data_IF_474338971044
#
_entry.id   IF_474338971044
#
_cell.length_a   1.000
_cell.length_b   1.000
_cell.length_c   1.000
_cell.angle_alpha   90.00
_cell.angle_beta   90.00
_cell.angle_gamma   90.00
#
_symmetry.space_group_name_H-M   'P 1'
#
loop_
_entity.id
_entity.type
_entity.pdbx_description
1 polymer ?
#
# COMPACT_ATOMS: atom_id res chain seq x y z
N UNK A 1 -9.60 11.26 0.66
CA UNK A 1 -11.25 11.59 1.12
C UNK A 1 -11.83 12.66 -0.05
N UNK A 2 -11.27 13.81 -0.65
CA UNK A 2 -12.13 14.37 -0.93
C UNK A 2 -12.16 14.63 -2.23
N UNK A 3 -10.71 14.48 -2.70
CA UNK A 3 -9.92 14.30 -4.52
C UNK A 3 -9.79 13.33 -4.62
N UNK A 4 -9.19 12.71 -5.48
CA UNK A 4 -8.00 11.22 -5.87
C UNK A 4 -8.60 10.03 -6.68
N UNK A 5 -8.12 9.36 -6.48
CA UNK A 5 -8.28 7.60 -6.73
C UNK A 5 -8.86 7.00 -4.94
N UNK A 6 -9.48 7.16 -4.99
CA UNK A 6 -10.05 6.09 -3.50
C UNK A 6 -9.46 4.73 -3.75
N UNK A 7 -10.23 3.63 -3.84
CA UNK A 7 -9.45 2.24 -3.84
C UNK A 7 -9.74 1.78 -5.54
N UNK A 8 -8.73 0.76 -5.82
CA UNK A 8 -8.67 0.37 -7.16
C UNK A 8 -8.84 -1.01 -6.95
N UNK A 9 -9.68 -1.94 -7.84
CA UNK A 9 -10.01 -3.70 -7.95
C UNK A 9 -9.51 -3.57 -9.72
N UNK A 10 -9.35 -5.22 -9.37
CA UNK A 10 -8.56 -5.79 -10.50
C UNK A 10 -9.43 -6.79 -10.82
N UNK A 11 -10.41 -6.90 -11.13
CA UNK A 11 -11.10 -8.18 -11.89
C UNK A 11 -10.46 -8.78 -12.94
N UNK A 12 -9.65 -9.86 -12.37
CA UNK A 12 -8.82 -10.51 -13.32
C UNK A 12 -9.77 -11.67 -14.49
N UNK A 13 -10.79 -11.95 -14.24
CA UNK A 13 -11.77 -12.65 -15.21
C UNK A 13 -12.36 -12.11 -15.70
N UNK A 14 -13.15 -10.44 -16.04
CA UNK A 14 -12.98 -9.78 -17.35
C UNK A 14 -12.00 -8.95 -17.71
N UNK A 15 -10.70 -8.59 -16.87
CA UNK A 15 -9.77 -8.05 -17.31
C UNK A 15 -10.16 -6.62 -17.00
N UNK A 16 -10.92 -6.28 -16.19
CA UNK A 16 -11.31 -4.81 -15.79
C UNK A 16 -10.23 -3.91 -14.67
N UNK A 17 -9.94 -3.02 -14.48
CA UNK A 17 -9.28 -2.34 -13.63
C UNK A 17 -10.74 -1.33 -12.95
N UNK A 18 -11.13 -1.18 -11.90
CA UNK A 18 -12.37 -0.69 -11.32
C UNK A 18 -11.20 0.07 -10.45
N UNK A 19 -11.77 1.76 -10.10
CA UNK A 19 -11.50 2.27 -9.19
C UNK A 19 -12.86 3.21 -8.88
N UNK A 20 -13.00 4.28 -7.77
CA UNK A 20 -13.64 5.22 -6.73
C UNK A 20 -13.53 6.56 -7.09
N UNK A 21 -13.28 7.37 -8.35
CA UNK A 21 -13.05 8.85 -8.67
C UNK A 21 -14.04 9.26 -7.37
N UNK A 22 -13.22 9.84 -6.22
CA UNK A 22 -13.29 10.99 -5.13
C UNK A 22 -14.20 12.24 -5.06
N UNK A 23 -13.61 13.00 -6.59
CA UNK A 23 -14.02 14.21 -6.67
C UNK A 23 -15.70 13.91 -6.93
N UNK A 24 -15.56 13.20 -8.28
CA UNK A 24 -17.14 12.92 -8.82
C UNK A 24 -17.98 12.02 -8.19
N UNK A 25 -17.37 11.27 -7.53
CA UNK A 25 -17.94 10.23 -6.25
C UNK A 25 -18.77 9.30 -7.03
N UNK A 26 -17.87 8.73 -8.07
CA UNK A 26 -18.50 7.41 -9.29
C UNK A 26 -17.54 6.41 -9.27
N UNK A 27 -17.88 5.49 -9.63
CA UNK A 27 -17.23 4.36 -9.68
C UNK A 27 -16.67 4.68 -11.44
N UNK A 28 -15.61 4.50 -11.46
CA UNK A 28 -15.21 3.92 -13.07
C UNK A 28 -14.82 2.09 -13.20
N UNK A 29 -14.64 1.72 -14.93
CA UNK A 29 -14.04 0.73 -14.86
C UNK A 29 -13.16 1.05 -16.07
N UNK A 30 -11.86 0.25 -16.01
CA UNK A 30 -11.33 0.16 -17.68
C UNK A 30 -11.28 -1.24 -18.25
N UNK A 31 -11.67 -1.66 -19.40
CA UNK A 31 -11.86 -2.62 -19.70
C UNK A 31 -10.66 -3.04 -20.69
N UNK A 32 -10.33 -4.58 -20.63
CA UNK A 32 -9.49 -5.55 -22.00
C UNK A 32 -8.10 -4.68 -21.17
N UNK A 33 -7.37 -4.37 -20.05
CA UNK A 33 -6.00 -3.79 -19.38
C UNK A 33 -5.20 -5.13 -19.94
N UNK A 34 -4.16 -4.65 -20.96
CA UNK A 34 -3.47 -5.59 -21.41
C UNK A 34 -2.10 -4.87 -20.81
N UNK A 35 -1.34 -5.71 -20.26
CA UNK A 35 0.21 -5.68 -19.68
C UNK A 35 1.30 -5.74 -21.24
N UNK A 36 0.63 -6.65 -22.07
CA UNK A 36 1.32 -7.09 -23.18
C UNK A 36 0.64 -7.43 -24.47
N UNK A 37 0.98 -6.18 -25.38
CA UNK A 37 1.91 -5.22 -25.32
C UNK A 37 1.35 -4.35 -24.43
N UNK A 38 1.93 -3.35 -23.69
CA UNK A 38 1.28 -2.26 -22.54
C UNK A 38 0.74 -1.34 -23.90
N UNK A 39 -0.67 -1.15 -23.58
CA UNK A 39 -1.27 -0.09 -24.17
C UNK A 39 -2.01 1.08 -22.55
N UNK A 40 -1.47 2.53 -23.31
CA UNK A 40 -1.94 2.94 -22.40
C UNK A 40 -3.59 3.57 -22.78
N UNK A 41 -4.16 3.28 -21.28
CA UNK A 41 -6.01 3.12 -22.00
C UNK A 41 -6.47 4.67 -22.08
N UNK A 42 -7.63 4.70 -22.88
CA UNK A 42 -8.01 6.02 -23.34
C UNK A 42 -9.37 5.81 -22.92
N UNK A 43 -10.31 6.54 -23.07
CA UNK A 43 -11.39 6.93 -22.65
C UNK A 43 -12.95 6.24 -23.50
N UNK A 44 -12.24 5.30 -24.70
CA UNK A 44 -13.04 4.34 -25.44
C UNK A 44 -12.78 3.07 -24.61
N UNK A 45 -12.13 2.75 -23.33
CA UNK A 45 -11.53 2.08 -22.88
C UNK A 45 -12.61 1.98 -21.79
N UNK A 46 -12.84 2.80 -21.25
CA UNK A 46 -14.20 2.87 -20.10
C UNK A 46 -15.06 2.20 -20.29
N UNK A 47 -15.74 1.31 -19.11
CA UNK A 47 -16.85 0.29 -19.21
C UNK A 47 -17.92 0.98 -19.57
N UNK A 48 -17.72 2.40 -18.98
CA UNK A 48 -18.95 3.42 -19.31
C UNK A 48 -18.47 5.00 -18.59
N UNK A 49 -18.60 5.31 -19.73
CA UNK A 49 -17.99 6.87 -20.12
C UNK A 49 -18.63 8.29 -19.33
N UNK A 50 -20.06 7.74 -18.78
CA UNK A 50 -20.36 8.67 -17.80
C UNK A 50 -20.15 8.52 -16.23
N UNK A 51 -19.83 6.78 -16.19
CA UNK A 51 -19.43 6.34 -14.50
C UNK A 51 -20.85 6.30 -13.91
N UNK A 52 -20.86 5.47 -13.17
CA UNK A 52 -22.11 5.45 -11.80
C UNK A 52 -21.87 5.90 -11.02
N UNK A 53 -23.05 6.98 -10.93
CA UNK A 53 -22.84 7.69 -8.99
C UNK A 53 -23.09 6.72 -8.23
N UNK A 54 -22.57 6.85 -7.05
CA UNK A 54 -22.42 6.27 -6.05
C UNK A 54 -23.71 7.03 -4.56
N UNK A 55 -23.48 8.26 -5.11
CA UNK A 55 -24.14 9.69 -4.32
C UNK A 55 -25.26 9.67 -4.07
N UNK A 56 -26.07 9.32 -5.43
CA UNK A 56 -27.60 9.24 -5.83
C UNK A 56 -28.36 7.82 -5.54
N UNK A 57 -27.70 7.12 -4.75
CA UNK A 57 -28.99 5.73 -3.99
C UNK A 57 -29.76 5.67 -3.37
N UNK A 58 -31.08 5.98 -3.50
CA UNK A 58 -31.90 6.18 -2.97
C UNK A 58 -32.44 5.39 -1.53
N UNK A 59 -32.47 6.41 -0.68
CA UNK A 59 -32.69 6.47 1.04
C UNK A 59 -30.96 6.59 1.59
N UNK A 60 -29.94 7.27 1.17
CA UNK A 60 -28.77 7.62 1.60
C UNK A 60 -28.77 9.07 2.44
N UNK A 61 -29.01 9.16 3.36
CA UNK A 61 -29.31 10.58 4.17
C UNK A 61 -27.68 10.80 4.75
N UNK A 62 -26.76 12.33 4.57
CA UNK A 62 -25.98 12.00 5.65
C UNK A 62 -26.46 13.69 6.28
N UNK A 63 -26.82 13.30 7.42
CA UNK A 63 -26.87 14.41 8.48
C UNK A 63 -25.78 15.42 8.61
N UNK A 64 -25.74 16.66 8.60
CA UNK A 64 -24.83 17.55 8.67
C UNK A 64 -23.44 16.95 8.37
N UNK A 65 -23.65 16.45 7.11
CA UNK A 65 -21.69 15.78 6.68
C UNK A 65 -22.51 15.80 5.06
N UNK A 66 -21.57 15.26 4.28
CA UNK A 66 -20.83 14.85 3.14
C UNK A 66 -20.80 13.39 2.82
N UNK A 67 -21.52 12.62 1.60
CA UNK A 67 -21.26 11.35 1.74
C UNK A 67 -20.28 11.53 0.72
N UNK A 68 -19.05 10.37 1.43
CA UNK A 68 -18.02 10.00 0.13
C UNK A 68 -17.11 8.77 0.30
N UNK A 69 -17.59 8.01 -1.29
CA UNK A 69 -17.06 6.94 -1.35
C UNK A 69 -15.70 6.97 -1.41
N UNK A 70 -14.96 5.36 -0.81
CA UNK A 70 -13.84 4.82 -1.02
C UNK A 70 -13.50 4.02 -2.37
N UNK A 71 -13.69 2.39 -0.82
CA UNK A 71 -13.80 1.31 -1.22
C UNK A 71 -14.10 1.11 -2.57
N UNK A 72 -13.90 0.03 -3.46
CA UNK A 72 -14.47 -0.95 -4.80
C UNK A 72 -13.87 -2.43 -4.32
N UNK A 73 -14.89 -3.60 -4.59
CA UNK A 73 -14.23 -4.95 -4.74
C UNK A 73 -15.59 -5.73 -5.31
N UNK A 74 -15.11 -6.32 -6.14
CA UNK A 74 -15.84 -7.24 -7.36
C UNK A 74 -15.84 -8.46 -7.01
N UNK A 75 -17.04 -9.28 -6.37
CA UNK A 75 -17.36 -10.65 -6.19
C UNK A 75 -18.49 -11.22 -6.87
N UNK A 76 -18.63 -12.36 -7.29
CA UNK A 76 -19.93 -13.10 -7.58
C UNK A 76 -20.96 -12.52 -8.94
N UNK A 77 -20.17 -11.89 -9.59
CA UNK A 77 -20.95 -10.87 -10.72
C UNK A 77 -21.14 -9.57 -10.00
N UNK A 78 -20.69 -9.53 -8.79
CA UNK A 78 -21.42 -7.91 -8.57
C UNK A 78 -20.04 -6.99 -8.16
N UNK A 79 -20.49 -5.75 -8.15
CA UNK A 79 -19.57 -4.62 -7.44
C UNK A 79 -20.12 -4.30 -6.42
N UNK A 80 -18.89 -4.26 -5.56
CA UNK A 80 -19.68 -3.59 -3.85
C UNK A 80 -18.60 -2.24 -3.64
N UNK A 81 -19.22 -1.15 -2.97
CA UNK A 81 -18.59 0.35 -3.18
C UNK A 81 -18.73 0.56 -1.46
N UNK A 82 -18.22 0.99 -0.86
CA UNK A 82 -18.16 1.66 0.49
C UNK A 82 -18.64 3.00 0.20
N UNK A 83 -19.58 4.21 1.34
CA UNK A 83 -19.76 5.55 1.39
C UNK A 83 -19.74 5.68 2.90
N UNK A 84 -19.06 6.49 3.21
CA UNK A 84 -19.32 7.26 4.57
C UNK A 84 -19.52 8.46 4.85
N UNK A 85 -20.80 9.15 5.89
CA UNK A 85 -21.27 10.10 6.29
C UNK A 85 -19.93 10.67 6.76
N UNK A 86 -19.37 11.96 6.44
CA UNK A 86 -18.11 12.91 7.09
C UNK A 86 -18.60 13.37 8.28
N UNK A 87 -19.68 13.93 8.66
CA UNK A 87 -20.11 14.34 9.59
C UNK A 87 -20.03 16.33 9.44
N UNK A 88 -19.32 16.19 8.66
CA UNK A 88 -18.24 17.50 8.41
C UNK A 88 -18.87 18.67 8.58
N UNK A 89 -20.38 18.75 8.40
CA UNK A 89 -20.71 20.47 8.30
C UNK A 89 -21.72 20.35 9.99
N UNK A 90 -21.26 19.75 11.00
CA UNK A 90 -21.68 19.33 12.10
C UNK A 90 -20.57 20.03 13.11
N UNK A 91 -21.39 21.42 14.09
CA UNK A 91 -20.77 22.04 14.72
C UNK A 91 -20.46 21.71 15.78
N UNK A 92 -21.03 20.66 16.05
CA UNK A 92 -21.35 19.61 17.66
C UNK A 92 -20.43 18.57 17.62
N UNK A 93 -19.81 18.39 16.47
CA UNK A 93 -18.82 16.99 15.94
C UNK A 93 -19.88 15.88 16.72
N UNK A 94 -20.69 15.73 16.56
CA UNK A 94 -21.94 14.05 16.95
C UNK A 94 -21.14 12.75 16.47
N UNK A 95 -20.80 12.25 17.28
CA UNK A 95 -20.50 10.80 16.46
C UNK A 95 -22.02 10.07 15.32
N UNK A 96 -22.94 10.31 16.10
CA UNK A 96 -24.60 10.06 15.19
C UNK A 96 -24.89 10.05 14.03
N UNK A 97 -23.50 11.58 13.59
CA UNK A 97 -23.15 11.90 12.49
C UNK A 97 -22.74 11.20 11.30
N UNK A 98 -22.23 10.07 12.03
CA UNK A 98 -21.17 9.36 10.74
C UNK A 98 -21.84 7.90 10.35
N UNK A 99 -22.62 8.09 9.46
CA UNK A 99 -23.14 6.69 9.09
C UNK A 99 -22.31 6.17 7.79
N UNK A 100 -22.68 4.44 7.72
CA UNK A 100 -21.78 4.08 6.57
C UNK A 100 -22.66 3.20 5.83
N UNK A 101 -22.17 3.04 4.65
CA UNK A 101 -23.24 2.13 3.90
C UNK A 101 -21.99 1.56 2.47
N UNK A 102 -22.67 -0.13 2.51
CA UNK A 102 -22.19 -0.41 1.85
C UNK A 102 -23.20 -0.86 0.77
N UNK A 103 -22.94 -0.60 -0.41
CA UNK A 103 -23.39 -0.22 -1.75
C UNK A 103 -23.30 -1.60 -2.54
N UNK A 104 -23.98 -2.31 -3.08
CA UNK A 104 -24.22 -3.23 -4.21
C UNK A 104 -24.53 -3.02 -5.75
N UNK A 105 -23.91 -3.48 -6.69
CA UNK A 105 -24.37 -3.20 -8.53
C UNK A 105 -24.12 -4.49 -8.88
N UNK A 106 -24.87 -5.37 -9.66
CA UNK A 106 -25.18 -5.97 -10.41
C UNK A 106 -24.39 -5.92 -11.91
N UNK A 107 -22.97 -6.63 -12.17
CA UNK A 107 -22.80 -6.23 -13.33
C UNK A 107 -23.39 -6.63 -14.73
N UNK A 108 -24.23 -7.73 -14.25
CA UNK A 108 -24.82 -7.55 -16.04
C UNK A 108 -25.94 -6.98 -16.23
N UNK A 109 -26.40 -5.84 -14.93
CA UNK A 109 -27.22 -4.84 -15.37
C UNK A 109 -26.70 -3.61 -15.30
N UNK A 110 -25.27 -3.64 -15.39
CA UNK A 110 -24.77 -2.18 -14.49
C UNK A 110 -24.91 -1.04 -15.53
N UNK A 111 -25.66 -0.97 -17.21
CA UNK A 111 -26.00 -0.42 -18.11
C UNK A 111 -27.07 -0.04 -17.53
N UNK A 112 -27.53 -0.22 -16.45
CA UNK A 112 -29.70 0.14 -16.36
C UNK A 112 -30.09 0.18 -14.87
N UNK A 113 -29.26 -0.52 -14.15
CA UNK A 113 -29.54 -0.31 -13.04
C UNK A 113 -28.13 0.57 -12.08
N UNK A 114 -28.43 0.84 -10.74
CA UNK A 114 -27.65 1.58 -10.37
C UNK A 114 -27.33 1.11 -8.74
N UNK A 115 -26.37 1.37 -7.85
CA UNK A 115 -26.69 0.94 -6.59
C UNK A 115 -27.52 0.88 -5.83
N UNK A 116 -27.21 -0.66 -5.05
CA UNK A 116 -28.43 -0.42 -3.75
C UNK A 116 -27.90 -0.61 -2.61
N UNK A 117 -28.62 -0.27 -1.36
CA UNK A 117 -27.31 -0.59 -0.18
C UNK A 117 -27.72 -2.04 0.66
N UNK A 118 -26.68 -2.54 0.57
CA UNK A 118 -26.82 -4.19 1.38
C UNK A 118 -26.42 -3.92 2.62
N UNK A 119 -25.91 -3.07 3.53
CA UNK A 119 -25.45 -3.16 5.10
C UNK A 119 -24.91 -1.16 4.75
N UNK A 120 -25.62 -1.35 6.73
CA UNK A 120 -25.59 0.32 6.81
C UNK A 120 -25.51 0.09 8.17
N UNK A 121 -25.04 1.32 8.88
CA UNK A 121 -25.01 1.35 10.24
C UNK A 121 -24.39 2.76 10.42
N UNK A 122 -24.00 3.02 11.32
CA UNK A 122 -23.55 4.36 12.58
C UNK A 122 -22.55 4.29 13.23
N UNK A 123 -21.16 4.65 13.13
CA UNK A 123 -20.40 4.81 13.60
C UNK A 123 -20.20 5.82 14.91
N UNK A 124 -21.01 4.87 15.91
CA UNK A 124 -21.77 5.64 16.85
C UNK A 124 -20.76 4.84 17.97
N UNK A 125 -20.61 3.66 18.31
CA UNK A 125 -19.90 2.81 19.23
C UNK A 125 -18.62 3.02 19.64
N UNK A 126 -18.33 2.52 20.56
CA UNK A 126 -17.11 2.58 21.81
C UNK A 126 -16.35 1.73 21.16
N UNK A 127 -15.26 2.15 20.81
CA UNK A 127 -13.44 1.68 20.15
C UNK A 127 -12.24 1.56 21.36
N UNK A 128 -11.56 0.60 21.16
CA UNK A 128 -10.57 0.33 22.15
C UNK A 128 -9.21 1.52 21.23
N UNK A 129 -9.10 2.55 22.24
CA UNK A 129 -7.78 3.32 21.86
C UNK A 129 -6.64 3.37 22.80
N UNK A 130 -5.57 3.64 21.79
CA UNK A 130 -4.49 3.79 22.62
C UNK A 130 -3.71 3.88 24.48
N UNK A 131 -3.43 3.38 24.85
CA UNK A 131 -2.26 3.27 26.02
C UNK A 131 -3.06 2.93 27.66
N UNK A 132 -2.82 1.61 28.18
CA UNK A 132 -3.04 1.49 29.06
C UNK A 132 -2.13 2.21 30.46
N UNK A 133 -1.35 2.69 30.32
CA UNK A 133 -0.96 3.57 31.52
C UNK A 133 -1.35 5.21 31.64
N UNK A 134 -2.40 5.98 30.55
CA UNK A 134 -3.04 7.16 30.68
C UNK A 134 -4.34 6.99 31.41
N UNK A 135 -5.02 5.65 31.12
CA UNK A 135 -6.31 5.66 31.96
C UNK A 135 -7.73 5.97 30.63
N UNK A 136 -7.01 6.13 29.18
CA UNK A 136 -8.02 6.29 28.37
C UNK A 136 -8.71 4.84 27.97
N UNK A 137 -9.70 4.98 28.38
CA UNK A 137 -10.53 3.66 28.26
C UNK A 137 -11.81 3.72 27.23
N UNK A 138 -11.93 3.68 25.43
CA UNK A 138 -13.29 3.73 24.81
C UNK A 138 -13.36 4.78 24.35
N UNK A 139 -12.83 5.33 23.36
CA UNK A 139 -13.30 6.20 22.62
C UNK A 139 -14.54 6.18 21.23
N UNK A 140 -15.03 7.04 20.59
CA UNK A 140 -15.89 6.79 19.36
C UNK A 140 -14.66 7.77 18.11
N UNK A 141 -15.09 7.34 17.33
CA UNK A 141 -15.02 8.06 15.48
C UNK A 141 -15.43 9.73 16.01
N UNK A 142 -14.38 10.47 15.37
CA UNK A 142 -14.93 11.88 15.63
C UNK A 142 -15.28 12.33 14.19
N UNK A 143 -15.95 13.66 13.65
CA UNK A 143 -16.74 14.13 12.66
C UNK A 143 -15.22 14.73 12.32
N UNK A 144 -15.39 14.97 10.39
CA UNK A 144 -14.32 15.55 9.92
C UNK A 144 -14.04 16.59 9.95
N UNK A 145 -15.23 17.44 10.46
CA UNK A 145 -14.98 18.96 11.17
C UNK A 145 -13.97 19.34 12.32
N UNK A 146 -14.53 18.56 12.88
CA UNK A 146 -13.40 19.01 14.00
C UNK A 146 -12.27 18.36 14.11
N UNK A 147 -11.43 17.66 12.82
CA UNK A 147 -10.31 17.56 12.71
C UNK A 147 -9.97 18.55 11.80
N UNK A 148 -10.43 18.98 10.62
CA UNK A 148 -10.06 20.14 10.10
C UNK A 148 -10.11 21.42 10.72
N UNK A 149 -10.64 22.00 12.17
CA UNK A 149 -11.04 23.25 12.24
C UNK A 149 -10.18 23.62 13.25
N UNK A 150 -9.64 22.45 14.28
CA UNK A 150 -9.21 22.82 15.68
C UNK A 150 -7.35 23.07 15.22
N UNK A 151 -6.78 23.88 14.85
CA UNK A 151 -5.03 23.69 14.32
C UNK A 151 -4.54 23.23 15.79
N UNK A 152 -5.08 23.50 16.95
CA UNK A 152 -4.18 22.91 18.41
C UNK A 152 -5.42 22.31 18.95
N UNK A 153 -5.94 21.37 18.96
CA UNK A 153 -6.55 19.92 20.26
C UNK A 153 -5.44 20.59 20.66
N UNK A 154 -5.53 20.96 21.75
CA UNK A 154 -4.75 20.72 23.19
C UNK A 154 -4.73 19.07 23.90
N UNK A 155 -3.92 18.31 22.99
CA UNK A 155 -3.60 17.13 23.35
C UNK A 155 -3.63 17.08 24.65
N UNK A 156 -4.62 16.91 25.40
CA UNK A 156 -4.61 17.00 26.98
C UNK A 156 -3.36 16.60 27.31
N UNK A 157 -2.55 16.82 28.58
CA UNK A 157 -1.07 16.86 29.20
C UNK A 157 -1.08 14.92 29.56
N UNK A 158 -2.16 14.46 29.61
CA UNK A 158 -2.73 12.87 30.00
C UNK A 158 -2.50 11.83 28.56
N UNK A 159 -2.43 12.21 27.50
CA UNK A 159 -2.39 11.61 25.99
C UNK A 159 -0.29 12.05 25.67
N UNK A 160 0.04 12.48 26.56
CA UNK A 160 1.52 12.41 26.73
C UNK A 160 2.00 11.25 27.04
N UNK A 161 2.26 10.06 26.24
CA UNK A 161 2.69 8.66 26.77
C UNK A 161 4.42 9.47 26.10
N UNK A 162 4.91 10.20 26.72
CA UNK A 162 6.83 10.10 26.23
C UNK A 162 7.26 10.22 25.55
N UNK A 163 7.57 11.98 24.98
CA UNK A 163 8.67 12.59 24.50
C UNK A 163 8.38 13.26 22.56
N UNK A 164 7.64 14.55 23.30
CA UNK A 164 7.79 15.58 22.73
C UNK A 164 7.08 15.87 20.90
N UNK A 165 7.17 14.69 20.05
CA UNK A 165 6.35 15.16 19.05
C UNK A 165 5.66 14.16 18.13
N UNK A 166 4.85 12.99 18.80
CA UNK A 166 3.70 12.56 18.39
C UNK A 166 2.15 13.43 18.38
N UNK A 167 1.37 13.05 17.71
CA UNK A 167 0.04 13.53 17.45
C UNK A 167 -1.05 13.15 17.05
N UNK A 168 -1.92 12.21 17.86
CA UNK A 168 -3.31 12.20 17.25
C UNK A 168 -3.99 13.54 17.25
N UNK A 169 -4.16 14.02 15.65
CA UNK A 169 -5.09 15.05 16.18
C UNK A 169 -6.99 14.75 16.46
N UNK A 170 -7.13 13.62 15.41
CA UNK A 170 -8.14 13.55 15.33
C UNK A 170 -8.71 11.97 15.08
N UNK A 171 -9.53 11.18 15.44
CA UNK A 171 -9.35 9.73 14.83
C UNK A 171 -10.72 9.63 14.08
N UNK A 172 -10.68 10.01 12.34
CA UNK A 172 -11.95 10.53 11.31
C UNK A 172 -12.10 8.62 10.71
N UNK A 173 -13.24 8.39 10.79
CA UNK A 173 -13.70 7.15 9.38
C UNK A 173 -13.10 7.51 8.02
N UNK A 174 -12.15 6.56 7.67
CA UNK A 174 -12.79 6.28 6.16
C UNK A 174 -13.00 5.02 5.61
N UNK A 175 -14.15 4.44 5.35
CA UNK A 175 -13.73 2.40 4.90
C UNK A 175 -13.40 2.70 3.79
N UNK A 176 -11.77 2.01 3.91
CA UNK A 176 -10.86 2.28 2.91
C UNK A 176 -10.83 0.90 1.73
N UNK A 177 -11.38 -0.03 2.25
CA UNK A 177 -10.93 -1.36 1.84
C UNK A 177 -12.37 -2.40 2.26
N UNK A 178 -12.86 -3.08 1.09
CA UNK A 178 -14.03 -4.14 1.29
C UNK A 178 -13.28 -5.49 0.91
N UNK A 179 -13.60 -6.74 1.84
CA UNK A 179 -13.42 -7.75 0.91
C UNK A 179 -14.14 -9.02 1.89
N UNK A 180 -13.89 -9.98 1.55
CA UNK A 180 -14.79 -11.22 1.33
C UNK A 180 -14.16 -12.29 2.19
N UNK A 181 -14.76 -13.30 3.06
CA UNK A 181 -14.21 -14.57 3.55
C UNK A 181 -14.59 -15.30 3.12
N UNK A 182 -13.87 -16.68 3.10
CA UNK A 182 -14.45 -17.90 2.04
C UNK A 182 -15.93 -18.33 2.44
N UNK A 183 -16.86 -17.83 3.33
CA UNK A 183 -18.05 -17.93 4.44
C UNK A 183 -18.97 -16.42 3.47
N UNK A 184 -18.25 -16.36 2.84
CA UNK A 184 -19.33 -15.02 2.02
C UNK A 184 -19.43 -13.37 3.32
N UNK A 185 -18.83 -13.86 4.37
CA UNK A 185 -18.96 -12.54 5.21
C UNK A 185 -17.90 -11.20 4.68
N UNK A 186 -18.21 -10.22 5.39
CA UNK A 186 -17.87 -8.85 4.19
C UNK A 186 -16.30 -8.75 5.58
N UNK A 187 -15.88 -8.34 5.18
CA UNK A 187 -14.20 -8.01 6.09
C UNK A 187 -14.42 -6.28 5.22
N UNK A 188 -14.12 -5.89 5.88
CA UNK A 188 -14.12 -4.17 6.16
C UNK A 188 -13.18 -3.44 6.71
N UNK A 189 -11.93 -2.63 6.07
CA UNK A 189 -11.24 -2.05 6.65
C UNK A 189 -11.34 -0.42 6.98
N UNK A 190 -11.27 0.17 7.95
CA UNK A 190 -11.60 1.67 8.21
C UNK A 190 -10.18 2.57 8.48
N UNK A 191 -9.77 3.10 7.58
CA UNK A 191 -8.64 3.88 7.79
C UNK A 191 -9.02 5.17 8.76
N UNK A 192 -8.52 5.46 9.82
CA UNK A 192 -8.13 6.61 10.45
C UNK A 192 -7.38 7.99 9.38
N UNK A 193 -8.37 8.71 8.71
CA UNK A 193 -8.14 10.12 7.84
C UNK A 193 -6.60 10.59 8.39
N UNK A 194 -6.26 10.90 9.54
CA UNK A 194 -5.17 11.50 9.93
C UNK A 194 -3.81 10.93 9.85
N UNK A 195 -3.94 9.51 8.83
CA UNK A 195 -2.83 9.08 8.68
C UNK A 195 -2.35 9.39 7.46
N UNK A 196 -3.80 9.73 6.59
CA UNK A 196 -3.38 10.51 5.48
C UNK A 196 -3.28 12.17 5.56
N UNK A 197 -3.25 12.54 6.81
CA UNK A 197 -2.97 14.14 6.70
C UNK A 197 -1.67 14.32 7.13
N UNK A 198 -1.10 13.59 7.94
CA UNK A 198 0.11 13.67 9.29
C UNK A 198 1.50 13.21 8.62
N UNK A 199 1.49 12.40 8.17
CA UNK A 199 2.57 11.53 8.08
C UNK A 199 2.98 11.34 9.45
N UNK A 200 4.83 10.33 8.95
CA UNK A 200 5.94 10.54 10.02
C UNK A 200 7.31 11.52 10.16
N UNK A 201 7.00 12.34 10.77
CA UNK A 201 8.33 13.03 11.01
C UNK A 201 8.01 15.05 10.05
N UNK A 202 6.82 14.82 9.41
CA UNK A 202 6.24 16.19 8.73
C UNK A 202 6.76 17.59 9.73
N UNK A 203 6.94 18.46 8.90
CA UNK A 203 6.65 19.84 9.46
C UNK A 203 5.02 19.84 9.90
N UNK A 204 5.19 20.53 11.05
CA UNK A 204 4.04 21.30 11.17
C UNK A 204 3.79 22.29 10.36
N UNK A 205 2.83 23.00 10.01
CA UNK A 205 2.29 24.29 8.62
C UNK A 205 3.01 24.89 9.39
N UNK A 206 3.42 25.74 8.64
CA UNK A 206 4.29 27.30 8.97
C UNK A 206 5.20 27.35 10.14
N UNK A 207 5.86 25.79 10.39
CA UNK A 207 6.87 25.42 11.85
C UNK A 207 7.88 25.07 11.37
N UNK A 208 8.88 25.48 11.92
CA UNK A 208 9.95 23.83 11.98
C UNK A 208 9.94 22.63 13.00
N UNK A 209 8.74 22.96 13.78
CA UNK A 209 8.61 21.56 14.92
C UNK A 209 8.05 20.00 13.75
N UNK A 210 8.51 19.46 14.05
CA UNK A 210 8.25 17.85 13.61
C UNK A 210 7.55 17.35 14.28
N UNK A 211 5.96 16.85 13.18
CA UNK A 211 5.28 16.35 14.12
C UNK A 211 5.16 14.54 13.27
N UNK A 212 4.60 13.98 14.10
CA UNK A 212 4.43 12.24 13.64
C UNK A 212 3.20 11.83 14.19
N UNK A 213 2.15 11.42 12.86
CA UNK A 213 0.80 10.99 13.09
C UNK A 213 0.57 9.75 13.37
N UNK A 214 -0.25 9.07 13.72
CA UNK A 214 -1.00 7.69 14.11
C UNK A 214 -1.95 7.87 13.72
N UNK A 215 -1.92 6.30 12.98
CA UNK A 215 -3.42 6.27 12.33
C UNK A 215 -4.16 5.11 13.23
N UNK A 216 -5.00 5.49 13.86
CA UNK A 216 -6.20 4.65 14.36
C UNK A 216 -7.22 4.02 13.75
N UNK A 217 -6.91 3.38 13.08
CA UNK A 217 -7.99 2.52 11.86
C UNK A 217 -8.71 1.89 12.60
N UNK A 218 -9.44 0.85 12.01
CA UNK A 218 -10.05 -0.66 12.33
C UNK A 218 -10.16 -1.35 11.11
N UNK A 219 -10.63 -2.92 11.98
CA UNK A 219 -10.91 -3.63 10.59
C UNK A 219 -12.63 -4.68 11.56
N UNK A 220 -13.79 -4.52 10.64
CA UNK A 220 -15.09 -4.74 11.24
C UNK A 220 -15.04 -5.90 10.14
N UNK A 221 -16.30 -6.64 11.22
CA UNK A 221 -16.89 -7.90 10.11
C UNK A 221 -18.35 -7.75 10.08
N UNK A 222 -18.85 -8.32 8.88
CA UNK A 222 -20.45 -8.47 8.84
C UNK A 222 -20.87 -9.77 8.25
N UNK A 223 -21.71 -10.27 8.87
CA UNK A 223 -22.03 -11.76 8.70
C UNK A 223 -23.03 -11.75 7.74
N UNK A 224 -22.90 -12.80 6.60
CA UNK A 224 -23.70 -13.20 5.62
C UNK A 224 -24.81 -14.06 6.08
N UNK A 225 -26.28 -14.41 6.18
CA UNK A 225 -27.20 -15.48 6.63
C UNK A 225 -27.74 -16.19 4.87
N UNK A 226 -27.27 -15.81 4.13
CA UNK A 226 -27.67 -16.20 3.52
C UNK A 226 -28.41 -15.23 2.31
N UNK A 227 -29.11 -14.18 3.32
CA UNK A 227 -30.24 -13.43 2.06
C UNK A 227 -29.71 -11.68 2.65
N UNK A 228 -29.12 -11.49 3.43
CA UNK A 228 -28.24 -10.22 4.25
C UNK A 228 -27.67 -9.95 4.75
N UNK A 229 -26.72 -8.95 4.78
CA UNK A 229 -25.56 -8.61 5.95
C UNK A 229 -25.77 -8.17 7.29
N UNK A 230 -25.28 -8.71 8.38
CA UNK A 230 -25.18 -7.86 9.43
C UNK A 230 -24.28 -7.66 10.03
N UNK A 231 -23.92 -6.12 10.68
CA UNK A 231 -23.08 -6.00 11.37
C UNK A 231 -22.38 -6.59 12.94
N UNK A 232 -20.93 -6.70 12.84
CA UNK A 232 -20.50 -7.03 13.79
C UNK A 232 -21.40 -6.48 15.24
N UNK A 233 -22.00 -7.61 16.57
CA UNK A 233 -22.14 -7.19 17.49
C UNK A 233 -24.14 -6.88 17.54
N UNK A 234 -24.73 -7.15 16.63
CA UNK A 234 -25.95 -7.18 16.15
C UNK A 234 -26.22 -8.97 16.79
N UNK A 235 -27.46 -9.22 16.81
CA UNK A 235 -27.96 -10.53 16.19
C UNK A 235 -27.41 -11.98 15.28
N UNK A 236 -27.87 -10.60 14.18
CA UNK A 236 -27.35 -11.47 13.03
C UNK A 236 -25.61 -11.60 12.78
N UNK A 237 -25.10 -11.01 13.73
CA UNK A 237 -23.36 -11.33 13.70
C UNK A 237 -23.00 -10.73 15.35
N UNK A 238 -23.30 -11.92 16.07
CA UNK A 238 -22.59 -11.63 17.30
C UNK A 238 -21.01 -11.35 17.40
N UNK A 239 -20.85 -10.60 18.39
CA UNK A 239 -18.99 -10.65 18.44
C UNK A 239 -18.87 -11.89 19.22
N UNK A 240 -16.93 -11.99 18.96
CA UNK A 240 -16.74 -13.34 19.34
C UNK A 240 -16.57 -13.60 20.88
N UNK A 241 -16.63 -14.36 21.19
CA UNK A 241 -16.30 -14.94 22.93
C UNK A 241 -15.62 -14.41 23.73
N UNK A 242 -14.21 -13.79 23.20
CA UNK A 242 -12.75 -13.70 23.50
C UNK A 242 -12.96 -11.86 23.70
N UNK A 243 -14.23 -10.96 22.87
CA UNK A 243 -14.11 -9.81 23.06
C UNK A 243 -15.67 -9.25 22.97
N UNK A 244 -15.87 -8.51 23.95
CA UNK A 244 -17.01 -7.61 24.57
C UNK A 244 -17.40 -6.68 23.54
N UNK A 245 -16.05 -6.37 22.95
CA UNK A 245 -16.20 -4.83 21.90
C UNK A 245 -16.49 -5.25 20.30
N UNK A 246 -15.88 -6.02 19.80
CA UNK A 246 -15.64 -6.63 18.58
C UNK A 246 -15.12 -7.49 18.06
N UNK A 247 -15.50 -8.15 16.55
CA UNK A 247 -14.91 -9.46 16.24
C UNK A 247 -13.30 -9.83 16.05
N UNK A 248 -12.84 -8.62 15.63
CA UNK A 248 -11.33 -8.86 15.14
C UNK A 248 -9.72 -8.08 16.35
N UNK A 249 -10.54 -8.49 17.85
CA UNK A 249 -9.66 -8.02 18.70
C UNK A 249 -8.01 -8.66 18.59
N UNK A 250 -7.89 -9.09 17.48
CA UNK A 250 -6.41 -8.85 17.43
C UNK A 250 -5.36 -8.56 16.38
N UNK A 251 -6.05 -7.21 16.42
CA UNK A 251 -5.27 -6.03 15.79
C UNK A 251 -4.51 -4.97 16.70
N UNK A 252 -4.04 -5.56 17.66
CA UNK A 252 -3.53 -4.71 18.61
C UNK A 252 -1.71 -5.07 18.27
N UNK A 253 -1.03 -3.67 18.78
CA UNK A 253 0.08 -3.88 18.74
C UNK A 253 0.74 -2.80 19.33
N UNK A 254 2.48 -3.27 19.45
CA UNK A 254 3.27 -4.43 19.43
C UNK A 254 3.20 -4.83 20.58
N UNK A 255 3.55 -6.60 20.45
CA UNK A 255 3.39 -7.69 20.91
C UNK A 255 4.34 -7.28 21.97
N UNK A 256 5.79 -7.52 21.34
CA UNK A 256 7.38 -7.75 22.50
C UNK A 256 7.31 -6.29 23.61
N UNK A 257 6.36 -5.46 23.55
CA UNK A 257 6.44 -4.38 24.44
C UNK A 257 5.08 -4.25 25.01
N UNK A 258 4.57 -4.78 26.28
CA UNK A 258 3.73 -4.59 26.75
C UNK A 258 2.46 -3.88 26.00
N UNK A 259 1.73 -4.78 25.31
CA UNK A 259 -0.03 -4.04 24.69
C UNK A 259 0.19 -2.56 25.02
N UNK A 260 0.27 -1.65 23.84
CA UNK A 260 0.01 0.20 24.07
C UNK A 260 -1.11 0.15 22.94
N UNK A 261 -1.08 -0.13 21.69
CA UNK A 261 -1.63 0.57 20.46
C UNK A 261 -2.85 -0.60 20.35
N UNK A 262 -4.20 -0.37 20.06
CA UNK A 262 -5.02 -1.32 19.69
C UNK A 262 -5.54 -0.28 18.29
N UNK A 263 -6.30 -1.30 17.32
CA UNK A 263 -6.91 -0.48 16.45
C UNK A 263 -5.84 -0.11 15.32
N UNK A 264 -4.90 -1.50 15.30
CA UNK A 264 -3.77 -0.34 14.45
C UNK A 264 -4.03 -0.65 12.74
N UNK A 265 -4.89 -1.07 12.26
CA UNK A 265 -5.06 -1.05 10.68
C UNK A 265 -5.01 -0.05 10.81
N UNK A 266 -4.38 0.06 8.57
CA UNK A 266 -3.77 1.52 8.40
C UNK A 266 -4.83 1.25 6.96
N UNK A 267 -6.22 0.36 7.17
CA UNK A 267 -7.07 0.61 5.75
C UNK A 267 -7.25 -0.23 5.07
N UNK A 268 -6.25 -0.94 4.73
CA UNK A 268 -6.42 -2.40 3.99
C UNK A 268 -6.79 -3.88 4.61
N UNK A 269 -7.11 -4.95 4.09
CA UNK A 269 -7.58 -6.08 4.24
C UNK A 269 -7.51 -7.44 3.28
N UNK A 270 -7.14 -8.39 3.16
CA UNK A 270 -7.33 -9.41 2.12
C UNK A 270 -6.98 -10.81 2.54
N UNK A 271 -8.68 -11.35 2.16
CA UNK A 271 -8.70 -12.71 2.25
C UNK A 271 -7.86 -13.48 1.42
N UNK A 272 -6.96 -14.75 2.29
CA UNK A 272 -6.29 -15.85 1.94
C UNK A 272 -6.95 -16.89 1.79
N UNK A 273 -8.13 -17.45 1.17
CA UNK A 273 -8.20 -18.78 0.69
C UNK A 273 -7.77 -19.93 0.73
N UNK A 274 -6.76 -19.71 0.52
CA UNK A 274 -5.28 -21.05 0.65
C UNK A 274 -5.30 -21.23 1.92
N UNK A 275 -4.47 -20.27 3.27
CA UNK A 275 -4.21 -20.54 4.14
C UNK A 275 -5.37 -20.30 5.28
N UNK A 276 -6.69 -19.41 4.87
CA UNK A 276 -8.02 -19.50 5.44
C UNK A 276 -7.50 -18.09 6.70
N UNK A 277 -6.98 -17.11 6.08
CA UNK A 277 -6.44 -16.20 6.88
C UNK A 277 -6.76 -14.71 6.22
N UNK A 278 -7.12 -13.95 7.30
CA UNK A 278 -7.45 -12.21 6.86
C UNK A 278 -6.00 -11.33 7.43
N UNK A 279 -5.44 -11.18 6.00
CA UNK A 279 -4.08 -10.15 6.10
C UNK A 279 -4.53 -8.69 6.11
N UNK A 280 -4.31 -8.48 7.02
CA UNK A 280 -4.07 -6.69 7.42
C UNK A 280 -3.07 -5.75 7.07
N UNK A 281 -2.99 -4.83 7.19
CA UNK A 281 -1.87 -3.74 6.78
C UNK A 281 -1.81 -3.27 8.35
N UNK A 282 -0.89 -3.24 9.18
CA UNK A 282 -0.74 -2.53 10.58
C UNK A 282 0.23 -1.99 10.66
N UNK A 283 0.12 -0.79 11.87
CA UNK A 283 1.44 -0.23 12.51
C UNK A 283 1.94 -1.11 13.82
N UNK A 284 2.96 -0.90 13.88
CA UNK A 284 3.22 -1.63 14.99
C UNK A 284 3.15 -3.02 15.19
N UNK A 285 3.06 -3.55 13.76
CA UNK A 285 2.18 -5.02 14.26
C UNK A 285 3.54 -6.35 15.09
N UNK A 286 4.72 -6.28 15.69
CA UNK A 286 5.42 -6.58 16.04
C UNK A 286 6.11 -6.23 17.28
N UNK A 287 7.35 -5.69 17.09
CA UNK A 287 8.31 -5.59 17.68
C UNK A 287 8.45 -3.61 18.11
N UNK A 288 8.69 -3.23 16.64
CA UNK A 288 8.90 -1.78 16.68
C UNK A 288 7.37 -0.47 17.49
N UNK A 289 8.11 0.91 17.52
CA UNK A 289 7.26 1.57 17.88
C UNK A 289 6.87 2.62 16.95
N UNK A 290 7.51 2.27 16.21
CA UNK A 290 7.27 3.21 14.80
C UNK A 290 7.86 2.32 13.63
N UNK A 291 7.04 1.89 12.84
CA UNK A 291 7.16 0.66 12.21
C UNK A 291 5.60 0.33 11.30
N UNK A 292 5.85 -0.32 9.98
CA UNK A 292 4.35 -0.81 9.22
C UNK A 292 5.09 -2.13 8.67
N UNK A 293 3.84 -3.11 8.84
CA UNK A 293 3.47 -4.42 8.23
C UNK A 293 2.48 -5.17 7.91
N UNK A 294 2.05 -5.92 8.63
CA UNK A 294 0.97 -7.33 8.41
C UNK A 294 0.84 -7.88 9.68
N UNK A 295 -0.81 -8.21 9.96
CA UNK A 295 -0.99 -8.77 10.83
C UNK A 295 -1.90 -9.81 10.39
N UNK A 296 -1.90 -11.31 10.39
CA UNK A 296 -2.78 -12.26 9.83
C UNK A 296 -3.43 -12.41 11.06
N UNK A 297 -4.89 -12.22 10.74
CA UNK A 297 -5.92 -12.73 11.54
C UNK A 297 -6.68 -14.33 11.33
N UNK A 298 -7.30 -15.04 12.41
CA UNK A 298 -8.15 -15.50 12.12
C UNK A 298 -9.04 -15.73 11.30
N UNK A 299 -10.62 -15.78 10.34
CA UNK A 299 -11.54 -15.26 10.52
C UNK A 299 -12.65 -15.59 11.11
N UNK A 300 -12.48 -16.86 11.64
CA UNK A 300 -13.53 -17.30 12.86
C UNK A 300 -13.22 -16.96 14.16
N UNK A 301 -11.60 -16.87 14.57
CA UNK A 301 -11.23 -16.31 16.14
C UNK A 301 -11.17 -14.97 15.81
N UNK A 302 -11.13 -14.03 14.72
CA UNK A 302 -10.58 -12.55 14.90
C UNK A 302 -9.22 -12.21 15.82
N UNK A 303 -8.52 -13.84 16.06
CA UNK A 303 -7.10 -13.22 16.60
C UNK A 303 -5.84 -13.26 15.90
N UNK A 304 -5.28 -12.48 16.08
CA UNK A 304 -3.54 -12.88 15.32
C UNK A 304 -3.03 -14.00 15.45
N UNK A 305 -2.89 -14.53 14.74
CA UNK A 305 -1.84 -16.01 14.19
C UNK A 305 -0.88 -15.54 13.77
N UNK A 306 -0.48 -14.74 13.11
CA UNK A 306 0.92 -14.51 12.54
C UNK A 306 1.04 -13.06 12.27
N UNK A 307 2.30 -12.39 12.11
CA UNK A 307 2.28 -11.04 12.50
C UNK A 307 4.22 -10.41 11.44
N UNK A 308 4.05 -9.43 10.82
CA UNK A 308 5.41 -9.25 9.83
C UNK A 308 5.46 -7.74 10.33
N UNK A 309 6.82 -7.64 10.43
CA UNK A 309 7.11 -6.05 10.08
C UNK A 309 8.07 -5.78 9.05
N UNK A 310 8.00 -5.00 8.46
CA UNK A 310 8.05 -4.46 6.91
C UNK A 310 9.55 -3.89 7.60
N UNK A 311 9.31 -2.64 7.78
CA UNK A 311 9.94 -1.34 8.61
C UNK A 311 9.82 -1.01 9.88
N UNK A 312 11.08 -0.49 10.08
CA UNK A 312 10.55 0.26 11.70
C UNK A 312 11.65 1.77 11.48
N UNK A 313 11.76 3.01 12.42
CA UNK A 313 12.28 4.36 12.47
C UNK A 313 13.09 4.90 11.84
N UNK A 314 13.69 4.28 10.88
CA UNK A 314 14.87 4.61 10.01
C UNK A 314 14.19 4.87 8.28
N UNK A 315 13.10 4.46 8.12
CA UNK A 315 12.49 4.55 6.60
C UNK A 315 11.28 5.69 6.31
N UNK A 316 11.82 6.54 5.57
CA UNK A 316 10.87 7.36 4.78
C UNK A 316 9.66 7.70 4.98
N UNK A 317 9.46 8.50 6.42
CA UNK A 317 8.55 9.62 6.50
C UNK A 317 6.76 9.38 6.15
N UNK A 318 6.43 8.09 6.37
CA UNK A 318 5.23 7.60 6.91
C UNK A 318 4.99 6.80 8.01
N UNK A 319 5.57 6.07 8.54
CA UNK A 319 5.57 5.22 9.79
C UNK A 319 4.53 5.24 10.32
N UNK A 320 3.92 5.68 11.49
CA UNK A 320 2.71 4.99 11.85
C UNK A 320 1.55 5.72 10.74
N UNK A 321 1.55 6.65 10.31
CA UNK A 321 0.70 7.29 9.78
C UNK A 321 0.50 6.97 8.10
N UNK A 322 -0.40 5.67 8.51
CA UNK A 322 -0.94 4.59 6.98
C UNK A 322 -0.06 4.80 5.99
N UNK A 323 1.50 4.25 6.33
CA UNK A 323 2.49 4.40 5.40
C UNK A 323 2.76 3.11 4.57
N UNK A 324 1.76 2.19 4.84
CA UNK A 324 1.65 0.86 3.91
C UNK A 324 0.25 1.38 3.52
N UNK A 325 0.20 0.73 1.95
CA UNK A 325 -1.30 0.67 0.97
C UNK A 325 -2.22 -0.45 0.95
N UNK A 326 -2.89 -0.43 -0.18
CA UNK A 326 -3.64 -1.69 -0.23
C UNK A 326 -2.95 -2.86 -0.08
N UNK A 327 -3.38 -4.35 -0.08
CA UNK A 327 -3.08 -5.85 -0.22
C UNK A 327 -3.64 -6.10 -1.28
N UNK A 328 -2.93 -6.86 -2.61
CA UNK A 328 -3.56 -7.38 -2.97
C UNK A 328 -2.60 -8.89 -3.37
N UNK A 329 -3.43 -9.63 -3.26
CA UNK A 329 -3.26 -11.21 -3.29
C UNK A 329 -3.25 -11.66 -4.79
N UNK A 330 -1.70 -11.45 -5.22
CA UNK A 330 -1.17 -12.30 -6.23
C UNK A 330 -1.20 -13.88 -6.47
N UNK A 331 -1.99 -14.40 -7.61
CA UNK A 331 -1.90 -15.74 -7.60
C UNK A 331 -0.58 -16.54 -8.75
N UNK A 332 0.22 -15.29 -9.00
CA UNK A 332 1.13 -15.76 -9.49
C UNK A 332 2.48 -15.30 -8.86
N UNK A 333 3.58 -15.94 -9.17
CA UNK A 333 4.73 -15.80 -8.47
C UNK A 333 4.89 -14.23 -8.99
N UNK A 334 5.86 -13.21 -8.26
CA UNK A 334 6.01 -11.39 -8.55
C UNK A 334 7.04 -11.83 -9.40
N UNK A 335 7.01 -11.29 -10.98
CA UNK A 335 8.65 -11.46 -11.27
C UNK A 335 9.48 -10.56 -11.09
N UNK A 336 10.60 -10.59 -11.00
CA UNK A 336 11.96 -10.39 -10.87
C UNK A 336 12.39 -8.97 -11.49
N UNK A 337 13.20 -7.94 -11.98
CA UNK A 337 13.25 -6.84 -12.84
C UNK A 337 14.73 -6.65 -11.70
N UNK A 338 15.60 -6.47 -12.57
CA UNK A 338 17.41 -6.69 -12.44
C UNK A 338 18.17 -5.30 -13.24
N UNK A 339 18.33 -4.27 -12.69
CA UNK A 339 18.91 -2.92 -13.32
C UNK A 339 19.17 -1.93 -12.64
N UNK A 340 20.04 -1.11 -13.05
CA UNK A 340 19.79 0.70 -13.00
C UNK A 340 20.00 0.89 -14.46
N UNK A 341 21.54 1.52 -14.04
CA UNK A 341 21.84 2.77 -14.86
C UNK A 341 23.71 2.65 -15.14
N UNK A 342 23.70 2.57 -16.30
CA UNK A 342 25.52 2.96 -16.88
C UNK A 342 25.27 4.54 -17.33
N UNK A 343 26.31 5.05 -16.42
CA UNK A 343 26.79 6.46 -16.85
C UNK A 343 27.69 7.09 -16.59
N UNK A 344 28.47 8.36 -17.02
CA UNK A 344 29.79 8.71 -17.77
C UNK A 344 30.30 9.29 -16.04
N UNK A 345 30.66 8.41 -15.39
CA UNK A 345 31.40 8.86 -14.08
C UNK A 345 32.76 10.17 -14.27
N UNK A 346 32.24 10.77 -14.20
CA UNK A 346 32.99 12.43 -14.32
C UNK A 346 34.02 12.94 -13.83
N UNK A 347 34.13 12.31 -12.49
CA UNK A 347 35.20 12.82 -11.28
C UNK A 347 35.73 11.54 -11.00
N UNK A 348 35.27 10.61 -11.47
CA UNK A 348 36.34 9.04 -10.84
C UNK A 348 35.78 8.06 -9.71
N UNK A 349 34.90 8.99 -9.29
CA UNK A 349 34.69 8.72 -7.38
C UNK A 349 33.77 7.37 -7.55
N UNK A 350 33.03 6.56 -8.72
CA UNK A 350 31.81 5.56 -9.01
C UNK A 350 30.74 6.05 -8.11
N UNK A 351 30.24 6.93 -7.64
CA UNK A 351 29.10 7.50 -7.27
C UNK A 351 28.05 7.90 -7.81
N UNK A 352 26.68 8.16 -8.28
CA UNK A 352 25.67 8.86 -9.45
C UNK A 352 26.15 10.60 -9.19
N UNK A 353 26.22 10.93 -9.45
CA UNK A 353 26.45 12.15 -9.50
C UNK A 353 25.48 12.91 -10.54
N UNK A 354 24.40 14.09 -9.60
CA UNK A 354 23.46 14.91 -10.20
C UNK A 354 23.66 15.29 -12.17
N UNK A 355 24.71 15.77 -12.13
CA UNK A 355 25.76 16.13 -13.29
C UNK A 355 25.98 15.21 -14.57
N UNK A 356 26.04 13.98 -13.69
CA UNK A 356 26.75 13.02 -14.69
C UNK A 356 25.59 12.14 -15.90
N UNK A 357 25.99 12.69 -16.90
CA UNK A 357 25.22 11.73 -18.02
C UNK A 357 25.03 10.10 -18.02
N UNK A 358 23.89 9.76 -18.22
CA UNK A 358 23.91 8.39 -18.80
C UNK A 358 24.86 7.72 -19.99
N UNK A 359 24.81 6.84 -20.16
CA UNK A 359 25.46 6.11 -21.32
C UNK A 359 24.59 5.56 -22.27
N UNK A 360 24.08 5.86 -23.45
CA UNK A 360 23.17 5.15 -24.48
C UNK A 360 23.81 4.59 -25.12
N UNK A 361 22.92 3.17 -25.50
CA UNK A 361 23.34 2.16 -26.51
C UNK A 361 24.34 1.07 -25.79
N UNK A 362 24.65 1.08 -24.54
CA UNK A 362 25.65 0.24 -23.95
C UNK A 362 24.52 -1.03 -24.15
N UNK A 363 25.48 -2.09 -24.34
CA UNK A 363 24.69 -4.00 -24.15
C UNK A 363 25.03 -4.39 -22.86
N UNK A 364 24.38 -4.56 -22.28
CA UNK A 364 24.23 -5.42 -21.40
C UNK A 364 24.03 -6.65 -21.29
N UNK A 365 24.82 -7.94 -20.67
CA UNK A 365 24.70 -9.16 -20.79
C UNK A 365 24.53 -9.87 -19.56
N UNK A 366 23.16 -10.52 -19.28
CA UNK A 366 22.91 -11.19 -17.79
C UNK A 366 22.47 -12.22 -18.35
N UNK A 367 23.86 -13.22 -17.58
CA UNK A 367 23.82 -14.49 -17.77
C UNK A 367 23.79 -15.33 -16.16
N UNK A 368 22.86 -16.44 -16.47
CA UNK A 368 22.31 -17.90 -15.69
C UNK A 368 23.50 -18.59 -15.21
N UNK A 369 23.84 -18.22 -14.09
CA UNK A 369 25.37 -19.26 -13.56
C UNK A 369 25.18 -20.80 -13.70
N UNK A 370 23.80 -20.65 -13.76
CA UNK A 370 23.23 -22.24 -13.13
C UNK A 370 23.93 -23.17 -14.32
N UNK A 371 23.64 -25.00 -14.17
CA UNK A 371 24.42 -26.00 -15.07
C UNK A 371 23.82 -25.64 -16.32
N UNK A 372 23.76 -25.33 -17.51
CA UNK A 372 23.39 -24.66 -18.34
C UNK A 372 22.54 -23.48 -18.80
N UNK A 373 22.69 -22.63 -18.19
CA UNK A 373 21.98 -21.62 -17.89
C UNK A 373 22.73 -20.63 -19.22
N UNK A 374 21.46 -20.02 -19.52
CA UNK A 374 20.93 -18.88 -20.82
C UNK A 374 21.92 -17.38 -20.42
N UNK A 375 22.25 -16.82 -21.42
CA UNK A 375 22.52 -15.19 -21.89
C UNK A 375 21.47 -13.99 -22.31
N UNK A 376 21.21 -13.53 -21.49
CA UNK A 376 19.68 -12.44 -22.02
C UNK A 376 20.87 -11.13 -22.77
N UNK A 377 20.19 -10.22 -23.22
CA UNK A 377 20.94 -9.09 -23.42
C UNK A 377 19.75 -7.80 -23.43
N UNK A 378 20.18 -6.43 -23.17
CA UNK A 378 19.49 -5.86 -23.19
C UNK A 378 20.55 -4.44 -23.65
N UNK A 379 19.95 -3.25 -24.09
CA UNK A 379 20.18 -1.92 -24.34
C UNK A 379 20.32 -0.95 -23.22
N UNK A 380 21.03 0.29 -23.43
CA UNK A 380 20.77 0.68 -22.29
C UNK A 380 20.20 2.34 -23.06
N UNK A 381 18.76 2.70 -22.18
CA UNK A 381 18.14 4.20 -23.47
C UNK A 381 18.90 5.19 -23.26
N UNK A 382 18.03 6.29 -23.42
CA UNK A 382 18.76 7.40 -23.81
C UNK A 382 18.94 8.29 -22.54
N UNK A 383 18.76 7.45 -21.14
CA UNK A 383 19.36 8.33 -19.87
C UNK A 383 19.92 7.40 -19.16
N UNK A 384 20.48 5.83 -19.64
CA UNK A 384 21.36 5.05 -19.29
C UNK A 384 20.89 4.15 -18.62
N UNK A 385 19.35 3.66 -18.49
CA UNK A 385 18.99 3.21 -17.79
C UNK A 385 18.70 1.61 -18.40
N UNK A 386 18.74 0.25 -18.03
CA UNK A 386 18.94 -1.00 -18.33
C UNK A 386 17.73 -1.29 -17.47
N UNK A 387 16.98 -2.48 -18.18
CA UNK A 387 16.36 -3.44 -17.18
C UNK A 387 16.33 -5.04 -17.65
N UNK A 388 16.51 -5.91 -17.05
CA UNK A 388 16.17 -7.15 -17.07
C UNK A 388 14.99 -7.69 -16.17
N UNK A 389 14.39 -8.47 -16.65
CA UNK A 389 12.69 -8.53 -16.49
C UNK A 389 11.85 -9.69 -17.55
N UNK A 390 10.52 -10.25 -16.75
CA UNK A 390 9.65 -10.98 -17.48
C UNK A 390 9.32 -10.91 -19.54
N UNK A 391 10.03 -9.42 -19.98
CA UNK A 391 9.55 -9.16 -20.94
C UNK A 391 10.89 -9.64 -21.85
N UNK A 392 11.97 -9.24 -21.14
CA UNK A 392 13.57 -9.69 -22.36
C UNK A 392 13.84 -10.91 -21.70
N UNK A 393 13.28 -11.53 -20.17
CA UNK A 393 14.43 -12.95 -20.27
C UNK A 393 13.09 -13.72 -20.46
N UNK A 394 12.94 -14.49 -21.80
CA UNK A 394 12.32 -15.46 -22.66
C UNK A 394 13.13 -16.62 -22.34
N UNK A 395 12.28 -17.40 -22.49
CA UNK A 395 11.30 -18.00 -21.54
C UNK A 395 10.86 -17.96 -20.10
N UNK A 396 10.43 -17.56 -19.85
CA UNK A 396 10.14 -18.16 -18.10
C UNK A 396 10.68 -17.16 -17.31
N UNK A 397 11.40 -15.54 -17.44
CA UNK A 397 11.75 -14.86 -16.49
C UNK A 397 12.77 -14.97 -16.13
N UNK A 398 13.45 -13.95 -14.69
CA UNK A 398 14.41 -14.24 -14.13
C UNK A 398 13.87 -15.25 -13.01
N UNK A 399 15.00 -16.05 -12.50
CA UNK A 399 14.22 -17.33 -11.34
C UNK A 399 14.39 -16.67 -10.07
N UNK A 400 13.83 -16.92 -9.54
CA UNK A 400 14.31 -16.85 -7.92
C UNK A 400 15.22 -17.60 -7.31
N UNK A 401 15.97 -17.42 -6.11
CA UNK A 401 17.40 -17.85 -5.51
C UNK A 401 18.47 -18.32 -6.51
N UNK A 402 18.46 -17.50 -7.71
CA UNK A 402 18.96 -17.74 -8.93
C UNK A 402 20.32 -16.93 -9.09
N UNK A 403 21.55 -17.88 -9.17
CA UNK A 403 23.10 -16.99 -9.35
C UNK A 403 23.18 -16.49 -10.89
N UNK A 404 23.26 -15.28 -11.08
CA UNK A 404 23.33 -14.67 -12.44
C UNK A 404 24.85 -13.67 -12.32
N UNK A 405 25.30 -13.16 -13.23
CA UNK A 405 26.19 -12.55 -14.11
C UNK A 405 25.83 -11.15 -14.60
N UNK A 406 25.99 -10.12 -14.34
CA UNK A 406 26.31 -8.73 -15.75
C UNK A 406 27.16 -9.17 -15.89
N UNK A 407 27.91 -8.55 -17.20
CA UNK A 407 28.76 -8.22 -17.69
C UNK A 407 28.54 -6.80 -19.06
N UNK A 408 29.04 -6.08 -19.20
CA UNK A 408 29.59 -5.22 -20.02
C UNK A 408 31.04 -4.86 -21.14
N UNK A 409 30.85 -5.17 -21.88
CA UNK A 409 32.54 -5.79 -22.70
C UNK A 409 32.34 -3.66 -22.90
N UNK A 410 33.87 -4.03 -22.23
CA UNK A 410 34.66 -2.40 -22.90
C UNK A 410 34.59 -1.75 -24.43
N UNK A 411 35.19 -3.04 -24.96
CA UNK A 411 35.03 -2.96 -27.06
C UNK A 411 34.14 -2.54 -27.46
N UNK A 412 32.61 -2.43 -26.87
CA UNK A 412 31.51 -1.75 -27.93
C UNK A 412 31.47 -0.23 -28.46
N UNK A 413 31.07 0.17 -29.00
CA UNK A 413 31.05 0.99 -29.69
C UNK A 413 30.64 2.33 -29.09
N UNK A 414 29.12 2.08 -27.93
CA UNK A 414 29.09 3.20 -26.77
C UNK A 414 30.10 3.36 -25.38
N UNK A 415 31.03 2.81 -26.09
CA UNK A 415 31.97 2.83 -24.66
C UNK A 415 33.65 3.32 -25.31
N UNK A 416 33.62 3.13 -26.98
CA UNK A 416 34.94 3.69 -27.26
C UNK A 416 35.76 4.66 -26.97
N UNK A 417 34.73 5.81 -26.12
CA UNK A 417 35.90 6.92 -26.03
C UNK A 417 35.95 7.20 -24.01
N UNK A 418 35.40 5.45 -23.37
CA UNK A 418 35.01 5.27 -22.33
C UNK A 418 36.33 3.81 -21.24
N UNK A 419 36.67 3.98 -20.43
CA UNK A 419 37.05 2.54 -19.43
C UNK A 419 36.24 2.22 -18.42
N UNK A 420 36.38 1.15 -18.08
CA UNK A 420 35.47 0.92 -16.99
C UNK A 420 35.88 1.37 -15.00
N UNK A 421 35.14 2.91 -14.57
CA UNK A 421 35.01 3.10 -13.17
C UNK A 421 35.10 2.23 -12.40
N UNK A 422 36.39 2.07 -11.82
CA UNK A 422 36.35 0.88 -10.71
C UNK A 422 36.10 2.07 -9.66
N UNK A 423 35.39 1.72 -8.33
CA UNK A 423 35.21 2.61 -7.16
C UNK A 423 36.46 2.68 -6.57
N UNK A 424 36.78 3.71 -6.87
CA UNK A 424 38.55 3.77 -6.28
C UNK A 424 38.34 4.30 -4.63
N UNK A 425 37.46 3.77 -3.47
CA UNK A 425 37.96 3.28 -2.59
C UNK A 425 36.86 2.80 -2.07
N UNK A 426 36.03 1.80 -2.38
CA UNK A 426 34.91 0.90 -1.87
C UNK A 426 35.58 -0.23 -0.68
N UNK A 427 36.53 0.53 -0.01
CA UNK A 427 36.36 -0.45 1.41
C UNK A 427 34.73 -0.73 1.72
N UNK A 428 34.95 -2.58 1.80
CA UNK A 428 33.43 -2.98 2.50
C UNK A 428 33.06 -2.05 3.82
N UNK A 429 33.02 -1.19 3.62
CA UNK A 429 32.31 -0.09 4.93
C UNK A 429 32.05 1.20 4.51
N UNK A 430 31.60 1.70 3.04
CA UNK A 430 31.17 2.80 2.66
C UNK A 430 29.89 2.55 2.99
N UNK A 431 29.60 3.50 3.48
CA UNK A 431 28.34 4.13 4.63
C UNK A 431 27.38 4.74 3.05
N UNK A 432 27.71 3.91 1.86
CA UNK A 432 26.84 5.13 0.44
C UNK A 432 25.93 3.94 0.34
N UNK A 433 24.76 4.66 0.16
CA UNK A 433 23.38 3.98 -0.31
C UNK A 433 24.13 3.32 -1.61
N UNK A 434 23.68 1.97 -1.71
CA UNK A 434 23.96 0.24 -2.89
C UNK A 434 22.93 0.88 -4.49
N UNK A 435 22.44 2.01 -4.09
CA UNK A 435 21.88 2.10 -5.08
C UNK A 435 22.18 3.60 -6.83
N UNK A 436 23.49 3.79 -5.90
CA UNK A 436 24.19 4.96 -6.26
C UNK A 436 25.43 4.93 -6.66
N UNK A 437 26.13 3.74 -6.54
CA UNK A 437 27.70 3.36 -6.83
C UNK A 437 27.86 2.26 -7.65
N UNK A 438 28.99 2.05 -7.97
CA UNK A 438 29.46 1.37 -9.13
C UNK A 438 29.61 0.18 -8.78
N UNK A 439 28.66 -1.00 -9.21
CA UNK A 439 28.77 -2.44 -8.76
C UNK A 439 29.85 -3.34 -9.73
N UNK A 440 30.30 -2.14 -10.73
CA UNK A 440 31.01 -2.99 -11.80
C UNK A 440 32.60 -3.45 -11.46
N UNK A 441 32.95 -4.87 -11.38
CA UNK A 441 34.25 -4.97 -11.34
C UNK A 441 35.04 -5.30 -12.62
N UNK A 442 35.94 -4.55 -12.99
CA UNK A 442 36.60 -5.32 -14.30
C UNK A 442 37.89 -6.41 -14.33
N UNK A 443 37.33 -6.91 -15.21
CA UNK A 443 37.69 -8.49 -15.45
C UNK A 443 39.21 -8.03 -16.24
N UNK A 444 39.84 -9.24 -15.90
CA UNK A 444 41.75 -8.98 -17.50
C UNK A 444 41.14 -9.32 -18.92
N UNK A 445 39.63 -9.55 -19.53
CA UNK A 445 39.34 -9.95 -20.31
C UNK A 445 38.51 -8.50 -21.09
N UNK A 446 38.64 -7.30 -20.47
CA UNK A 446 37.92 -6.49 -21.14
C UNK A 446 36.41 -5.92 -21.14
N UNK A 447 36.09 -6.33 -19.76
CA UNK A 447 34.84 -6.36 -19.72
C UNK A 447 34.57 -5.92 -17.95
N UNK A 448 33.65 -5.31 -17.46
CA UNK A 448 32.91 -4.88 -16.48
C UNK A 448 31.84 -5.77 -16.26
N UNK A 449 31.78 -6.37 -14.71
CA UNK A 449 31.34 -7.72 -14.17
C UNK A 449 30.72 -7.68 -12.83
N UNK A 450 29.47 -7.71 -12.40
CA UNK A 450 28.69 -7.69 -11.22
C UNK A 450 27.95 -9.48 -11.10
N UNK A 451 27.75 -9.59 -9.77
CA UNK A 451 27.32 -11.10 -9.44
C UNK A 451 26.29 -11.15 -8.64
N UNK A 452 25.22 -11.29 -9.37
CA UNK A 452 24.10 -11.13 -8.61
C UNK A 452 23.41 -12.68 -8.05
N UNK A 453 22.96 -12.23 -6.76
CA UNK A 453 22.48 -13.49 -6.08
C UNK A 453 20.51 -13.22 -5.90
N UNK A 454 19.79 -13.49 -6.57
CA UNK A 454 18.16 -13.17 -6.25
C UNK A 454 17.49 -13.86 -5.31
N UNK A 455 16.70 -13.08 -4.70
CA UNK A 455 16.18 -13.76 -3.36
C UNK A 455 15.03 -14.49 -3.67
N UNK A 456 14.03 -14.21 -2.89
CA UNK A 456 12.83 -14.77 -3.09
C UNK A 456 11.63 -13.73 -3.70
N UNK A 457 10.72 -14.11 -3.85
CA UNK A 457 9.55 -13.62 -5.09
C UNK A 457 9.18 -12.23 -5.03
N UNK A 458 9.36 -11.06 -6.17
CA UNK A 458 8.70 -10.15 -6.29
C UNK A 458 10.13 -8.89 -5.62
N UNK A 459 10.92 -9.63 -5.37
CA UNK A 459 12.35 -8.32 -5.39
C UNK A 459 12.94 -7.99 -6.82
N UNK A 460 12.41 -6.54 -6.54
CA UNK A 460 13.41 -5.39 -7.44
C UNK A 460 14.52 -5.38 -7.01
N UNK A 461 15.47 -5.46 -7.65
CA UNK A 461 16.84 -5.00 -7.11
C UNK A 461 17.60 -4.27 -8.52
N UNK A 462 17.46 -2.43 -7.90
CA UNK A 462 17.68 -1.60 -8.67
C UNK A 462 19.13 -0.93 -8.26
N UNK A 463 19.99 -2.08 -7.69
CA UNK A 463 21.63 -1.67 -6.88
C UNK A 463 22.26 -1.59 -7.90
N UNK A 464 22.54 -2.63 -9.38
CA UNK A 464 23.09 -3.15 -10.37
C UNK A 464 23.64 -1.47 -11.05
N UNK A 465 23.85 -0.97 -10.98
CA UNK A 465 24.66 0.16 -12.10
C UNK A 465 26.02 0.29 -12.16
N UNK A 466 26.31 0.85 -13.12
CA UNK A 466 28.39 0.49 -13.77
C UNK A 466 28.85 2.43 -14.05
N UNK A 467 29.50 3.05 -13.48
CA UNK A 467 30.43 3.92 -13.87
C UNK A 467 31.21 3.69 -14.69
N UNK A 468 31.61 4.71 -16.26
CA UNK A 468 32.06 4.62 -17.06
C UNK A 468 33.25 5.85 -16.89
N UNK A 469 34.38 5.87 -16.85
CA UNK A 469 35.58 7.50 -17.07
C UNK A 469 36.17 7.25 -18.19
N UNK A 470 36.03 8.74 -18.99
CA UNK A 470 36.47 8.74 -20.15
C UNK A 470 38.04 8.99 -20.67
#
# INVERSE_FOLDING_TARGET
GKIGIGDLEYDECDQTLWFVNLYERKLYGIANISLSPYQKPTIADLVDQNGWEINTTPNINCVEGVLRPFAVTVRDGFIYASAHCTGELSAAATPSDLDAYILRMDLASASSAGFEIVLDWTFDNVRMVQLQSAGFWNQTWQTWHFCDDVPNIPIPSEWWVGGGNDHNKCISPMMTNIDFDGNGNMIISVLDRDGHQLGAANYEYNTTRLIYGHSEGDIMHACWDGSTYSMEGTAGCPRQSVSAVEWFSGDYGPLEKSQYHAEVNQGAAVYNAVTDEIIMNAMDPEKEYYSGGTIWLGPDSGLAEYRREFFASSTNGFAKAAGLGELELMCQPIPLEIGNRVWHDVDGDGIQDSNEPGIPNVEIVLTDLSAGGASYTTNTDSDGLYYFNEANVLPGGIKYFGDYELSISESQGALSAFSGATVVGASSTSVLPSAVDSDGTSDLAGSVKATIQTLGNGKNDHTYDFGFIA
#
